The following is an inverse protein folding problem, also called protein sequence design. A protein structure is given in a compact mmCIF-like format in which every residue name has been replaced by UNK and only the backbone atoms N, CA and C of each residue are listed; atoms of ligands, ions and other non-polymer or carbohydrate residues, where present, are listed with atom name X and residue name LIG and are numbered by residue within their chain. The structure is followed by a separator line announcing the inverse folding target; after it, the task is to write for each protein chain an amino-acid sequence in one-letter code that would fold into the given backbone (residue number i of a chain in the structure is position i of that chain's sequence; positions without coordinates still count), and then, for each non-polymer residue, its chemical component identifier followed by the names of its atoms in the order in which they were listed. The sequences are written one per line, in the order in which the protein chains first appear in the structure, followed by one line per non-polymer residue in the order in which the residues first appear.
data_IF_730708454826
#
_entry.id   IF_730708454826
#
_cell.length_a   1.000
_cell.length_b   1.000
_cell.length_c   1.000
_cell.angle_alpha   90.00
_cell.angle_beta   90.00
_cell.angle_gamma   90.00
#
_symmetry.space_group_name_H-M   'P 1'
#
loop_
_entity.id
_entity.type
_entity.pdbx_description
1 polymer ?
#
# COMPACT_ATOMS: atom_id res chain seq x y z
N UNK A 1 -5.69 -1.64 6.35
CA UNK A 1 -5.35 -2.04 5.27
C UNK A 1 -4.30 -1.57 5.15
N UNK A 2 -2.65 -1.73 5.28
CA UNK A 2 -1.78 -0.55 4.85
C UNK A 2 -1.89 -0.82 3.36
N UNK A 3 -2.04 0.38 2.43
CA UNK A 3 -1.53 0.69 0.81
C UNK A 3 -0.48 1.14 0.37
N UNK A 4 -0.56 1.88 -0.39
CA UNK A 4 0.48 2.20 -1.14
C UNK A 4 1.35 3.73 -0.01
N UNK A 5 0.39 4.97 0.40
CA UNK A 5 1.12 5.25 1.63
C UNK A 5 1.69 4.74 2.39
N UNK A 6 1.06 3.86 3.50
CA UNK A 6 1.49 3.36 4.47
C UNK A 6 2.58 2.97 4.13
N UNK A 7 2.66 1.70 3.01
CA UNK A 7 3.77 1.11 2.40
C UNK A 7 4.93 1.73 2.59
N UNK A 8 4.97 2.99 1.79
CA UNK A 8 5.56 3.75 1.35
C UNK A 8 6.69 4.62 2.90
N UNK A 9 5.79 4.99 3.61
CA UNK A 9 5.87 5.55 4.85
C UNK A 9 6.58 4.48 5.49
N UNK A 10 6.40 3.37 5.51
CA UNK A 10 6.71 2.28 6.61
C UNK A 10 7.86 1.95 6.15
N UNK A 11 8.23 1.31 4.33
CA UNK A 11 9.35 1.57 3.85
C UNK A 11 10.75 2.32 4.05
N UNK A 12 9.89 3.55 3.96
CA UNK A 12 11.45 5.09 4.42
C UNK A 12 12.09 5.20 5.41
N UNK A 13 10.68 4.86 6.35
CA UNK A 13 11.14 4.58 7.83
C UNK A 13 12.38 3.63 8.41
N UNK A 14 11.91 2.05 7.78
CA UNK A 14 12.98 1.34 8.17
C UNK A 14 14.41 1.40 7.23
N UNK A 15 14.10 2.01 5.91
CA UNK A 15 15.22 2.37 5.11
C UNK A 15 16.25 3.40 6.46
N UNK A 16 15.99 4.89 6.74
CA UNK A 16 15.71 5.28 7.50
C UNK A 16 17.13 4.50 8.70
N UNK A 17 16.32 3.85 9.53
CA UNK A 17 17.04 3.24 10.36
C UNK A 17 17.79 2.03 10.31
N UNK A 18 17.31 1.62 8.91
CA UNK A 18 18.84 0.31 8.96
C UNK A 18 19.87 0.36 7.73
N UNK A 19 19.69 1.46 6.86
CA UNK A 19 20.30 1.56 5.65
C UNK A 19 21.78 1.80 6.56
N UNK A 20 22.58 1.08 5.87
CA UNK A 20 24.33 1.01 6.22
C UNK A 20 24.84 -0.20 7.38
N UNK A 21 23.49 -0.70 8.06
CA UNK A 21 23.97 -1.42 9.70
C UNK A 21 24.17 -3.01 8.68
N UNK A 22 24.62 -3.70 9.37
CA UNK A 22 25.34 -5.01 8.90
C UNK A 22 23.95 -6.06 9.87
N UNK A 23 23.12 -6.63 9.18
CA UNK A 23 22.38 -7.77 9.31
C UNK A 23 22.98 -9.13 9.89
N UNK A 24 22.77 -8.89 11.31
CA UNK A 24 23.82 -9.92 11.88
C UNK A 24 22.92 -11.53 12.11
N UNK A 25 21.82 -11.18 12.37
CA UNK A 25 20.86 -12.39 12.63
C UNK A 25 19.12 -12.23 12.42
N UNK A 26 18.72 -12.92 12.05
CA UNK A 26 17.26 -13.46 11.77
C UNK A 26 16.66 -14.34 12.60
N UNK A 27 15.39 -14.08 13.09
CA UNK A 27 14.54 -14.98 13.79
C UNK A 27 13.28 -14.94 13.42
N UNK A 28 12.62 -16.07 13.16
CA UNK A 28 11.20 -16.82 13.30
C UNK A 28 10.97 -16.86 15.06
N UNK A 29 9.94 -15.60 14.71
CA UNK A 29 9.41 -15.87 16.22
C UNK A 29 8.22 -16.41 16.81
N UNK A 30 6.82 -16.48 15.77
CA UNK A 30 6.23 -16.77 15.88
C UNK A 30 4.70 -17.22 14.66
N UNK A 31 3.63 -17.18 15.10
CA UNK A 31 2.75 -17.12 13.72
C UNK A 31 2.83 -18.25 12.76
N UNK A 32 2.35 -18.41 11.13
CA UNK A 32 3.02 -19.27 10.42
C UNK A 32 3.79 -20.10 10.37
N UNK A 33 5.22 -19.10 10.12
CA UNK A 33 6.64 -19.41 9.77
C UNK A 33 6.76 -20.16 10.88
N UNK A 34 6.72 -20.33 12.11
CA UNK A 34 6.71 -21.47 12.82
C UNK A 34 6.34 -23.12 12.45
N UNK A 35 5.46 -22.95 11.53
CA UNK A 35 4.60 -24.16 10.91
C UNK A 35 5.56 -24.43 9.37
N UNK A 36 5.77 -23.21 8.56
CA UNK A 36 6.09 -23.59 7.48
C UNK A 36 7.28 -22.45 7.31
N UNK A 37 8.53 -22.66 7.08
CA UNK A 37 9.49 -21.37 7.03
C UNK A 37 9.05 -20.37 5.65
N UNK A 38 9.34 -19.53 5.39
CA UNK A 38 9.36 -18.09 4.56
C UNK A 38 9.84 -19.08 3.44
N UNK A 39 9.91 -18.68 2.41
CA UNK A 39 10.72 -18.83 0.62
C UNK A 39 12.23 -18.69 1.32
N UNK A 40 13.19 -19.37 0.71
CA UNK A 40 14.78 -18.80 0.78
C UNK A 40 15.17 -18.72 2.94
N UNK A 41 14.59 -19.11 3.31
CA UNK A 41 14.98 -18.73 4.65
C UNK A 41 16.34 -19.56 5.23
N UNK A 42 16.22 -20.85 5.16
CA UNK A 42 17.35 -21.27 5.80
C UNK A 42 18.32 -20.88 4.80
N UNK A 43 18.57 -20.91 3.53
CA UNK A 43 19.77 -20.60 2.79
C UNK A 43 20.09 -19.20 3.41
N UNK A 44 19.39 -18.58 3.30
CA UNK A 44 19.47 -17.16 3.28
C UNK A 44 20.15 -17.15 5.23
N UNK A 45 19.47 -17.68 6.16
CA UNK A 45 20.72 -17.54 7.04
C UNK A 45 22.22 -17.61 7.11
N UNK A 46 22.36 -18.55 6.02
CA UNK A 46 23.68 -19.14 5.17
C UNK A 46 24.74 -17.91 4.99
N UNK A 47 23.66 -16.71 4.18
CA UNK A 47 24.23 -15.68 3.38
C UNK A 47 24.60 -14.69 4.93
N UNK A 48 24.51 -14.50 6.04
CA UNK A 48 24.92 -13.53 6.89
C UNK A 48 26.19 -13.82 7.58
N UNK A 49 27.10 -13.00 8.23
CA UNK A 49 26.24 -11.15 8.09
C UNK A 49 26.28 -10.63 6.46
N UNK A 50 25.08 -9.85 6.45
CA UNK A 50 25.15 -8.95 5.07
C UNK A 50 24.40 -7.59 5.30
N UNK A 51 25.13 -6.41 5.02
CA UNK A 51 25.24 -5.21 5.04
C UNK A 51 23.65 -4.72 4.07
N UNK A 52 22.51 -3.94 5.09
CA UNK A 52 21.12 -3.78 4.05
C UNK A 52 22.03 -1.96 3.20
N UNK A 53 21.94 -2.15 1.99
CA UNK A 53 22.12 -1.20 1.21
C UNK A 53 21.02 -0.09 1.13
N UNK A 54 19.37 -0.84 0.88
CA UNK A 54 18.14 0.01 0.73
C UNK A 54 16.91 -1.15 1.45
N UNK A 55 15.90 0.21 1.76
CA UNK A 55 14.81 -0.68 2.19
C UNK A 55 13.72 0.18 1.26
N UNK A 56 12.99 -0.44 0.16
CA UNK A 56 12.20 0.54 -1.11
C UNK A 56 10.69 -0.23 -1.32
N UNK A 57 10.09 0.16 -1.88
CA UNK A 57 8.81 0.04 -1.83
C UNK A 57 8.39 0.29 -3.50
N UNK A 58 7.72 -0.24 -3.56
CA UNK A 58 6.90 -0.10 -5.57
C UNK A 58 5.20 -0.45 -4.98
N UNK A 59 4.64 0.48 -5.11
CA UNK A 59 3.03 0.35 -4.67
C UNK A 59 3.13 0.28 -3.20
N UNK A 60 2.54 -1.63 -3.17
CA UNK A 60 2.42 -1.96 -1.67
C UNK A 60 3.63 -3.33 -1.83
N UNK A 61 4.24 -3.52 -1.91
CA UNK A 61 5.65 -4.33 -2.02
C UNK A 61 6.64 -3.74 -1.52
N UNK A 62 7.32 -3.77 -0.44
CA UNK A 62 8.90 -3.26 0.39
C UNK A 62 9.37 -4.94 0.26
N UNK A 63 10.52 -4.37 -0.14
CA UNK A 63 11.76 -4.68 -0.68
C UNK A 63 13.33 -4.40 -0.23
N UNK A 64 13.98 -5.20 0.68
CA UNK A 64 14.90 -4.58 1.34
C UNK A 64 16.60 -5.17 0.15
N UNK A 65 17.48 -4.52 0.13
CA UNK A 65 18.34 -4.55 -0.66
C UNK A 65 19.54 -4.72 -0.08
N UNK A 66 20.60 -5.57 -0.27
CA UNK A 66 21.60 -6.07 0.44
C UNK A 66 22.82 -6.41 -0.34
N UNK A 67 24.26 -6.25 0.05
CA UNK A 67 25.45 -6.30 -0.35
C UNK A 67 25.48 -7.42 -1.17
N UNK A 68 25.41 -8.43 -1.00
CA UNK A 68 25.30 -9.77 -1.53
C UNK A 68 24.41 -9.73 -2.48
N UNK A 69 23.57 -9.04 -3.37
CA UNK A 69 22.79 -8.76 -4.03
C UNK A 69 21.34 -9.83 -3.44
N UNK A 70 21.13 -9.94 -2.39
CA UNK A 70 20.30 -10.72 -1.52
C UNK A 70 19.14 -9.88 -1.95
N UNK A 71 17.89 -10.30 -1.08
CA UNK A 71 16.46 -9.50 -1.06
C UNK A 71 15.63 -9.62 -0.32
N UNK A 72 14.72 -9.34 0.57
CA UNK A 72 14.09 -9.49 1.62
C UNK A 72 12.40 -9.17 1.20
N UNK A 73 11.53 -9.72 0.77
CA UNK A 73 10.81 -9.32 -0.22
C UNK A 73 9.33 -9.12 1.32
N UNK A 74 8.55 -8.17 1.77
CA UNK A 74 8.00 -7.85 2.37
C UNK A 74 6.15 -7.72 1.75
N UNK A 75 5.47 -8.35 2.28
CA UNK A 75 3.59 -7.25 1.85
C UNK A 75 3.27 -7.12 3.18
N UNK A 76 2.61 -6.19 3.49
CA UNK A 76 1.77 -6.16 5.01
C UNK A 76 0.77 -6.62 5.05
N UNK A 77 -0.44 -7.00 3.72
CA UNK A 77 -1.52 -7.79 4.34
C UNK A 77 -2.43 -6.86 4.62
N UNK A 78 -2.85 -7.40 5.48
CA UNK A 78 -4.11 -6.56 6.42
C UNK A 78 -3.72 -6.01 7.59
N UNK A 79 -2.55 -6.27 8.19
CA UNK A 79 -2.51 -5.90 9.57
C UNK A 79 -0.69 -5.59 9.89
N UNK A 80 0.01 -5.97 8.71
CA UNK A 80 1.46 -6.59 8.98
C UNK A 80 1.95 -4.84 8.87
N UNK A 81 2.77 -4.45 9.98
CA UNK A 81 4.01 -3.46 9.83
C UNK A 81 5.14 -3.34 10.57
N UNK A 82 6.06 -2.52 10.41
CA UNK A 82 7.33 -2.74 11.52
C UNK A 82 7.42 -1.96 12.57
N UNK A 83 8.23 -2.45 13.53
CA UNK A 83 8.39 -2.04 14.79
C UNK A 83 9.65 -1.54 15.13
N UNK A 84 9.97 -1.21 16.33
CA UNK A 84 11.53 -1.15 17.23
C UNK A 84 11.51 -1.92 18.23
N UNK A 85 10.05 -2.17 18.65
CA UNK A 85 9.88 -3.15 20.01
C UNK A 85 9.05 -4.34 19.52
N UNK A 86 9.16 -5.41 19.48
CA UNK A 86 8.38 -6.72 19.92
C UNK A 86 7.33 -6.83 20.71
N UNK A 87 6.34 -7.35 19.90
CA UNK A 87 4.79 -7.88 20.49
C UNK A 87 4.44 -9.15 20.27
N UNK A 88 3.55 -9.58 20.72
CA UNK A 88 3.04 -10.37 20.86
C UNK A 88 2.54 -11.46 19.09
N UNK A 89 2.04 -10.44 18.69
CA UNK A 89 2.07 -10.51 16.87
C UNK A 89 3.51 -10.37 16.27
N UNK A 90 4.53 -10.49 16.99
CA UNK A 90 6.03 -10.42 15.86
C UNK A 90 6.12 -12.12 15.44
N UNK A 91 6.15 -11.74 14.17
CA UNK A 91 6.33 -12.86 13.28
C UNK A 91 8.09 -13.19 12.80
N UNK A 92 8.52 -12.18 12.25
CA UNK A 92 10.02 -12.35 12.28
C UNK A 92 10.76 -10.58 12.78
N UNK A 93 12.00 -11.28 13.31
CA UNK A 93 12.93 -10.01 13.95
C UNK A 93 14.04 -10.11 13.04
N UNK A 94 14.64 -9.22 13.50
CA UNK A 94 15.73 -8.53 12.12
C UNK A 94 17.07 -8.02 13.33
N UNK A 95 18.11 -8.95 13.38
CA UNK A 95 18.94 -8.19 14.58
C UNK A 95 20.11 -7.50 13.74
N UNK A 96 21.00 -6.54 14.59
CA UNK A 96 21.93 -5.50 13.21
C UNK A 96 22.89 -5.83 14.21
N UNK A 97 24.39 -5.51 13.76
CA UNK A 97 25.53 -5.16 14.29
C UNK A 97 25.67 -4.48 15.49
N UNK A 98 25.12 -3.30 15.65
CA UNK A 98 24.75 -2.06 16.84
C UNK A 98 23.95 -2.40 17.90
N UNK A 99 23.25 -3.77 17.66
CA UNK A 99 22.82 -4.51 19.17
C UNK A 99 21.21 -3.81 18.51
N UNK A 100 20.59 -2.88 17.52
CA UNK A 100 19.27 -2.91 17.63
C UNK A 100 18.56 -4.10 16.56
N UNK A 101 17.31 -3.63 16.88
CA UNK A 101 16.38 -4.63 15.89
C UNK A 101 15.24 -4.33 15.38
N UNK A 102 14.71 -4.71 14.32
CA UNK A 102 13.47 -4.20 13.72
C UNK A 102 13.08 -5.83 13.57
N UNK A 103 11.02 -5.30 13.91
CA UNK A 103 10.58 -6.29 14.19
C UNK A 103 8.94 -6.26 13.27
N UNK A 104 9.03 -7.21 12.28
CA UNK A 104 8.25 -7.46 11.45
C UNK A 104 6.83 -8.27 12.41
N UNK A 105 5.59 -7.15 12.72
CA UNK A 105 4.40 -7.69 13.27
C UNK A 105 3.41 -7.65 12.08
N UNK A 106 2.55 -8.85 12.24
CA UNK A 106 1.04 -9.03 11.61
C UNK A 106 0.52 -10.27 12.67
N UNK A 107 -0.56 -9.51 13.36
CA UNK A 107 -1.93 -9.84 13.70
C UNK A 107 -2.34 -10.54 12.80
N UNK A 108 -3.26 -10.84 11.66
CA UNK A 108 -3.82 -11.53 10.82
C UNK A 108 -2.86 -12.59 10.26
N UNK A 109 -1.84 -12.69 9.87
CA UNK A 109 -0.71 -13.25 9.24
C UNK A 109 -0.97 -13.86 8.27
N UNK A 110 -1.36 -12.53 7.27
CA UNK A 110 -1.84 -12.12 5.86
C UNK A 110 -0.45 -11.52 5.29
N UNK A 111 0.26 -11.08 5.67
CA UNK A 111 1.10 -10.82 5.27
C UNK A 111 2.38 -11.53 4.84
N UNK A 112 3.37 -11.20 3.69
CA UNK A 112 4.00 -12.12 3.52
C UNK A 112 5.41 -11.60 3.56
N UNK A 113 6.50 -13.09 3.89
CA UNK A 113 8.11 -12.66 3.61
C UNK A 113 8.50 -13.53 3.10
N UNK A 114 9.94 -13.25 1.84
CA UNK A 114 10.17 -14.04 1.18
C UNK A 114 11.79 -13.79 0.94
N UNK A 115 12.86 -14.53 1.06
CA UNK A 115 14.40 -14.41 0.89
C UNK A 115 14.67 -14.58 -0.89
N UNK A 116 15.28 -13.89 -1.58
CA UNK A 116 15.87 -13.89 -2.93
C UNK A 116 17.18 -13.63 -2.35
N UNK A 117 17.72 -14.38 -3.69
CA UNK A 117 19.33 -14.11 -3.87
C UNK A 117 20.02 -13.80 -4.81
N UNK A 118 19.07 -13.15 -5.84
CA UNK A 118 19.88 -12.62 -7.05
C UNK A 118 19.09 -11.13 -6.96
N UNK A 119 19.57 -10.08 -7.62
CA UNK A 119 19.24 -8.83 -8.17
C UNK A 119 18.31 -9.14 -9.90
N UNK A 120 18.67 -10.33 -10.28
CA UNK A 120 17.68 -10.33 -11.41
C UNK A 120 16.37 -11.32 -11.17
N UNK A 121 16.13 -11.99 -10.06
CA UNK A 121 14.66 -12.13 -9.45
C UNK A 121 14.11 -10.85 -8.75
N UNK A 122 14.73 -9.99 -8.22
CA UNK A 122 13.88 -8.83 -8.12
C UNK A 122 13.53 -8.24 -8.73
N UNK A 123 14.60 -7.87 -9.71
CA UNK A 123 14.28 -7.21 -11.08
C UNK A 123 12.85 -7.90 -11.82
N UNK A 124 13.11 -8.86 -12.16
CA UNK A 124 11.76 -9.76 -12.77
C UNK A 124 10.33 -9.53 -12.02
N UNK A 125 10.34 -9.70 -10.50
CA UNK A 125 9.43 -9.25 -9.73
C UNK A 125 8.95 -7.91 -9.54
N UNK A 126 9.69 -6.95 -10.01
CA UNK A 126 9.66 -5.64 -9.64
C UNK A 126 8.52 -5.12 -11.20
N UNK A 127 9.48 -5.77 -12.44
CA UNK A 127 8.65 -6.08 -13.86
C UNK A 127 7.13 -5.97 -13.91
N UNK A 128 6.73 -7.39 -13.00
CA UNK A 128 5.33 -7.40 -12.61
C UNK A 128 4.45 -6.97 -12.15
N UNK A 129 4.75 -5.67 -11.43
CA UNK A 129 4.22 -4.69 -10.36
C UNK A 129 4.17 -2.97 -11.77
N UNK A 130 2.77 -2.90 -11.98
CA UNK A 130 2.61 -1.62 -12.64
C UNK A 130 3.39 -0.47 -11.97
N UNK A 131 3.44 0.89 -12.94
CA UNK A 131 3.51 2.00 -11.98
C UNK A 131 2.98 2.16 -10.70
N UNK A 132 4.20 2.80 -9.97
CA UNK A 132 3.52 3.15 -8.67
C UNK A 132 3.10 4.54 -8.59
N UNK A 133 1.60 4.35 -8.25
CA UNK A 133 0.86 5.93 -8.75
C UNK A 133 1.09 6.70 -7.67
N UNK A 134 2.23 6.81 -6.61
CA UNK A 134 2.12 7.78 -5.48
C UNK A 134 3.47 8.28 -5.37
N UNK A 135 4.80 6.69 -5.72
CA UNK A 135 6.10 6.85 -5.72
C UNK A 135 6.95 7.84 -6.94
N UNK A 136 6.27 6.71 -8.40
CA UNK A 136 6.70 7.33 -9.04
C UNK A 136 5.31 6.67 -10.26
N UNK A 137 4.75 7.70 -10.76
CA UNK A 137 3.00 7.00 -11.27
C UNK A 137 3.60 7.48 -12.37
N UNK A 138 2.92 6.99 -13.84
CA UNK A 138 2.92 6.79 -15.16
C UNK A 138 2.39 8.19 -15.91
N UNK A 139 2.78 8.63 -16.74
CA UNK A 139 1.85 10.02 -18.05
C UNK A 139 0.56 9.17 -17.56
N UNK A 140 -0.27 10.64 -18.00
CA UNK A 140 -1.61 10.27 -18.07
C UNK A 140 -1.92 9.79 -19.47
N UNK A 141 -0.83 9.53 -20.44
CA UNK A 141 -1.23 8.56 -21.79
C UNK A 141 -1.46 7.64 -21.73
N UNK A 142 0.60 6.91 -20.84
CA UNK A 142 -0.18 5.81 -20.31
C UNK A 142 -0.95 5.03 -19.54
N UNK A 143 -1.56 5.85 -18.57
CA UNK A 143 -2.93 5.28 -17.62
C UNK A 143 -3.54 5.22 -18.48
N UNK A 144 -3.98 6.01 -19.39
CA UNK A 144 -5.16 5.28 -20.32
C UNK A 144 -5.06 4.59 -21.31
N UNK A 145 -3.97 4.34 -21.71
CA UNK A 145 -3.41 3.18 -22.55
C UNK A 145 -3.13 2.01 -22.11
N UNK A 146 -3.04 1.78 -20.38
CA UNK A 146 -3.22 0.34 -19.78
C UNK A 146 -4.20 0.55 -19.23
N UNK A 147 -5.40 1.26 -19.13
CA UNK A 147 -6.86 0.70 -19.02
C UNK A 147 -7.61 0.58 -19.94
N UNK A 148 -7.33 0.94 -21.30
CA UNK A 148 -8.20 0.53 -22.40
C UNK A 148 -7.69 -1.05 -22.64
N UNK A 149 -6.45 -1.65 -22.52
CA UNK A 149 -5.93 -2.99 -22.94
C UNK A 149 -6.88 -3.76 -21.89
N UNK A 150 -8.17 -3.40 -20.75
CA UNK A 150 -8.68 -4.07 -20.40
C UNK A 150 -10.10 -4.13 -20.07
N UNK A 151 -10.83 -3.52 -21.55
CA UNK A 151 -12.17 -2.74 -21.78
C UNK A 151 -13.04 -3.31 -20.70
N UNK A 152 -13.13 -4.69 -21.18
CA UNK A 152 -14.62 -5.34 -19.88
C UNK A 152 -14.02 -5.66 -18.83
N UNK A 153 -13.02 -4.66 -18.48
CA UNK A 153 -12.55 -4.90 -16.59
C UNK A 153 -13.96 -4.09 -16.04
N UNK A 154 -14.10 -4.01 -15.14
CA UNK A 154 -14.69 -3.32 -13.85
C UNK A 154 -13.78 -2.46 -13.94
N UNK A 155 -13.85 -0.91 -13.81
CA UNK A 155 -13.31 -0.31 -12.78
C UNK A 155 -12.31 -0.28 -11.50
N UNK A 156 -13.69 -0.88 -11.03
CA UNK A 156 -12.82 -1.48 -9.20
C UNK A 156 -11.64 -2.31 -9.17
N UNK A 157 -12.02 -3.83 -10.84
CA UNK A 157 -11.38 -4.19 -10.44
C UNK A 157 -9.60 -4.36 -11.46
N UNK A 158 -9.88 -3.20 -12.26
CA UNK A 158 -8.69 -2.38 -12.18
C UNK A 158 -7.95 -1.77 -12.02
N UNK A 159 -7.96 -1.11 -10.88
CA UNK A 159 -7.91 -0.26 -9.70
C UNK A 159 -6.82 -1.18 -8.66
N UNK A 160 -7.66 -2.36 -8.73
CA UNK A 160 -6.99 -3.29 -7.59
C UNK A 160 -6.19 -4.05 -8.17
N UNK A 161 -6.07 -4.36 -9.16
CA UNK A 161 -4.58 -5.17 -9.49
C UNK A 161 -3.86 -4.46 -9.45
N UNK A 162 -2.50 -4.67 -9.02
CA UNK A 162 -1.16 -4.50 -8.64
C UNK A 162 -0.26 -4.54 -9.94
N UNK A 163 -0.93 -5.46 -10.79
CA UNK A 163 0.05 -5.49 -12.15
C UNK A 163 -0.79 -4.11 -13.09
N UNK A 164 -2.10 -3.65 -13.33
CA UNK A 164 -2.10 -2.32 -14.22
C UNK A 164 -1.48 -1.32 -13.46
N UNK A 165 -1.91 -0.99 -12.16
CA UNK A 165 -1.25 0.09 -11.85
C UNK A 165 -1.09 -0.42 -10.12
N UNK A 166 0.24 0.46 -9.27
CA UNK A 166 0.35 0.06 -7.79
C UNK A 166 0.02 1.12 -6.46
N UNK A 167 -0.10 0.60 -5.61
CA UNK A 167 -0.25 1.51 -4.28
C UNK A 167 -1.57 1.28 -4.07
N UNK A 168 -2.50 1.73 -4.74
CA UNK A 168 -4.27 1.55 -5.13
C UNK A 168 -4.88 0.44 -3.84
N UNK A 169 -5.23 0.38 -3.26
CA UNK A 169 -5.94 -0.39 -2.46
C UNK A 169 -7.66 0.31 -2.12
N UNK A 170 -8.57 -1.13 -1.38
CA UNK A 170 -9.71 -1.08 -0.99
C UNK A 170 -10.38 0.57 -0.67
N UNK A 171 -9.52 1.48 0.51
CA UNK A 171 -9.80 2.84 0.51
C UNK A 171 -9.42 3.25 -0.86
N UNK A 172 -8.39 3.78 -1.22
CA UNK A 172 -7.69 4.76 -1.54
C UNK A 172 -8.86 4.57 -3.18
N UNK A 173 -8.90 3.26 -3.49
CA UNK A 173 -9.93 3.10 -4.70
C UNK A 173 -11.61 3.70 -4.59
N UNK A 174 -11.95 3.47 -3.51
CA UNK A 174 -13.38 4.48 -2.94
C UNK A 174 -13.62 5.76 -3.13
N UNK A 175 -12.45 6.70 -2.55
CA UNK A 175 -11.69 8.11 -2.60
C UNK A 175 -11.78 8.47 -3.89
N UNK A 176 -10.70 7.41 -4.68
CA UNK A 176 -10.58 7.89 -6.14
C UNK A 176 -12.02 7.89 -6.99
N UNK A 177 -12.68 6.85 -7.19
CA UNK A 177 -13.43 6.85 -7.76
C UNK A 177 -15.10 7.70 -7.22
N UNK A 178 -15.03 8.00 -6.00
CA UNK A 178 -15.76 9.24 -5.63
C UNK A 178 -15.18 10.56 -6.40
N UNK A 179 -13.65 10.82 -6.03
CA UNK A 179 -13.26 12.19 -6.25
C UNK A 179 -13.66 12.24 -7.77
N UNK A 180 -13.24 11.51 -8.45
CA UNK A 180 -13.27 11.77 -10.01
C UNK A 180 -14.68 11.05 -10.09
N UNK A 181 -15.76 11.28 -9.77
CA UNK A 181 -17.66 10.97 -9.96
C UNK A 181 -17.82 9.86 -10.89
N UNK A 182 -16.82 9.01 -10.59
CA UNK A 182 -17.16 7.46 -11.50
C UNK A 182 -18.04 6.56 -10.56
N UNK A 183 -18.89 5.76 -11.45
CA UNK A 183 -19.49 4.93 -10.40
C UNK A 183 -18.43 3.22 -10.55
N UNK A 184 -19.07 2.59 -9.46
CA UNK A 184 -17.92 1.12 -9.24
C UNK A 184 -18.19 0.26 -10.19
N UNK A 185 -19.49 0.35 -10.56
CA UNK A 185 -19.83 -0.73 -11.43
C UNK A 185 -19.58 -0.95 -13.29
N UNK A 186 -18.86 0.25 -13.22
CA UNK A 186 -18.94 0.87 -14.51
C UNK A 186 -17.33 0.00 -15.41
N UNK A 187 -17.52 -0.41 -16.27
CA UNK A 187 -16.58 -0.77 -17.41
C UNK A 187 -15.67 -0.05 -18.25
N UNK A 188 -14.03 -0.44 -18.05
CA UNK A 188 -13.16 0.85 -18.83
C UNK A 188 -13.94 1.12 -20.20
N UNK A 189 -14.45 0.47 -20.72
CA UNK A 189 -15.09 0.46 -22.44
C UNK A 189 -15.97 1.15 -22.34
N UNK A 190 -16.50 1.77 -21.06
CA UNK A 190 -17.66 3.08 -21.18
C UNK A 190 -17.00 4.42 -20.47
N UNK A 191 -15.98 4.23 -20.15
CA UNK A 191 -15.61 5.82 -19.64
C UNK A 191 -15.09 6.37 -21.09
N UNK A 192 -15.02 7.47 -20.67
CA UNK A 192 -14.15 8.40 -21.90
C UNK A 192 -12.62 8.79 -21.11
N UNK A 193 -12.09 9.30 -22.42
CA UNK A 193 -10.70 9.64 -21.85
C UNK A 193 -10.51 11.04 -20.61
N UNK A 194 -11.41 11.83 -20.75
CA UNK A 194 -11.66 13.19 -19.86
C UNK A 194 -12.14 11.87 -18.48
N UNK A 195 -13.05 11.33 -18.02
CA UNK A 195 -13.16 10.42 -17.12
C UNK A 195 -12.04 9.60 -16.77
N UNK A 196 -11.66 9.07 -17.34
CA UNK A 196 -10.00 8.26 -17.03
C UNK A 196 -8.87 9.77 -16.51
N UNK A 197 -8.96 10.53 -17.33
CA UNK A 197 -7.92 11.61 -16.90
C UNK A 197 -8.29 12.09 -15.47
N UNK A 198 -10.19 12.36 -15.17
CA UNK A 198 -10.30 12.83 -13.51
C UNK A 198 -9.88 12.17 -12.57
N UNK A 199 -10.16 10.43 -13.00
CA UNK A 199 -9.74 9.42 -12.39
C UNK A 199 -8.15 9.51 -12.07
N UNK A 200 -7.32 9.43 -13.07
CA UNK A 200 -5.76 9.56 -12.86
C UNK A 200 -5.44 10.72 -11.88
N UNK A 201 -5.89 11.85 -12.27
CA UNK A 201 -5.58 12.69 -11.01
C UNK A 201 -6.02 12.68 -9.71
N UNK A 202 -7.21 12.70 -9.59
CA UNK A 202 -7.91 12.04 -8.33
C UNK A 202 -6.80 10.94 -7.69
N UNK A 203 -6.81 9.72 -8.32
CA UNK A 203 -5.70 9.15 -7.91
C UNK A 203 -4.30 9.71 -7.02
N UNK A 204 -4.27 9.98 -8.03
CA UNK A 204 -2.36 11.26 -7.55
C UNK A 204 -2.77 11.74 -6.20
N UNK A 205 -3.59 12.76 -6.77
CA UNK A 205 -3.67 13.01 -5.43
C UNK A 205 -4.02 12.45 -4.55
N UNK A 206 -5.16 11.62 -4.29
CA UNK A 206 -5.96 10.87 -3.06
C UNK A 206 -4.20 10.43 -2.34
N UNK A 207 -3.57 9.34 -3.36
CA UNK A 207 -2.30 9.03 -2.84
C UNK A 207 -1.19 10.33 -1.86
N UNK A 208 -1.00 11.05 -2.76
CA UNK A 208 0.04 12.09 -2.10
C UNK A 208 -0.49 12.79 -0.72
N UNK A 209 -1.93 12.69 -0.85
CA UNK A 209 -2.64 14.02 0.66
C UNK A 209 -2.09 12.58 1.59
N UNK A 210 -2.84 11.41 0.78
CA UNK A 210 -2.83 10.42 2.43
C UNK A 210 -1.28 10.32 2.73
N UNK A 211 -0.26 10.12 1.80
CA UNK A 211 0.85 10.33 2.35
C UNK A 211 1.78 10.91 2.89
N UNK A 212 1.25 12.56 3.03
CA UNK A 212 1.83 14.15 3.31
C UNK A 212 1.34 13.38 5.11
N UNK A 213 -0.22 13.21 5.29
CA UNK A 213 -1.02 13.19 6.54
C UNK A 213 -0.68 11.78 7.27
N UNK A 214 0.45 10.92 6.80
CA UNK A 214 0.94 10.02 7.35
C UNK A 214 0.12 8.71 7.24
N UNK A 215 -0.85 8.39 6.06
CA UNK A 215 -1.34 7.28 6.27
C UNK A 215 -2.81 7.72 6.43
N UNK A 216 -3.69 6.67 5.81
CA UNK A 216 -5.10 6.96 6.15
C UNK A 216 -5.28 6.52 7.97
N UNK A 217 -6.53 7.05 8.89
CA UNK A 217 -6.71 6.88 9.80
C UNK A 217 -7.16 5.38 10.34
N UNK A 218 -6.49 4.27 9.71
CA UNK A 218 -6.76 3.19 9.76
C UNK A 218 -6.69 2.71 11.41
N UNK A 219 -7.74 2.17 12.29
CA UNK A 219 -7.61 1.87 13.50
C UNK A 219 -6.19 0.88 13.71
N UNK A 220 -5.84 -0.26 13.51
CA UNK A 220 -4.95 -1.53 13.43
C UNK A 220 -3.49 -0.54 12.54
N UNK A 221 -3.43 0.39 12.42
CA UNK A 221 -2.26 0.65 11.69
C UNK A 221 -1.42 1.61 12.17
N UNK A 222 -0.40 1.62 12.71
CA UNK A 222 0.53 2.57 12.97
C UNK A 222 1.75 2.63 12.29
N UNK A 223 2.55 3.37 12.14
CA UNK A 223 3.95 3.67 11.27
C UNK A 223 5.21 3.00 12.60
N UNK A 224 6.62 2.75 11.99
CA UNK A 224 7.80 2.22 12.46
C UNK A 224 7.84 2.69 13.95
N UNK A 225 7.26 4.53 14.31
CA UNK A 225 7.46 5.34 15.70
C UNK A 225 6.34 5.03 16.65
N UNK A 226 5.08 3.99 16.58
CA UNK A 226 3.86 4.44 16.98
C UNK A 226 2.79 5.46 16.46
N UNK A 227 3.44 6.13 15.28
CA UNK A 227 2.55 7.33 14.65
C UNK A 227 0.93 6.57 14.31
N UNK A 228 0.18 7.13 14.62
CA UNK A 228 -1.28 6.93 13.33
C UNK A 228 -1.18 7.87 11.90
N UNK A 229 -1.98 7.36 11.40
CA UNK A 229 -2.52 8.39 9.93
C UNK A 229 -3.38 9.39 10.53
N UNK A 230 -3.26 10.11 9.66
CA UNK A 230 -4.16 11.20 9.77
C UNK A 230 -4.79 11.60 8.56
N UNK A 231 -4.91 10.85 7.48
CA UNK A 231 -5.21 11.34 6.32
C UNK A 231 -6.78 11.73 6.30
N UNK A 232 -6.92 12.95 5.85
CA UNK A 232 -8.21 13.25 5.36
C UNK A 232 -8.71 13.65 4.07
N UNK A 233 -9.49 13.13 3.32
CA UNK A 233 -9.85 13.49 1.86
C UNK A 233 -10.53 15.21 1.29
N UNK A 234 -9.80 16.00 1.47
CA UNK A 234 -10.48 16.90 0.47
C UNK A 234 -10.74 17.69 -0.75
N UNK A 235 -11.47 17.71 -1.46
CA UNK A 235 -11.17 18.09 -2.56
C UNK A 235 -11.37 19.47 -2.91
N UNK A 236 -10.67 20.37 -3.87
CA UNK A 236 -9.72 20.97 -3.25
C UNK A 236 -10.94 22.87 -3.82
N UNK A 237 -12.25 22.43 -3.81
CA UNK A 237 -13.19 23.32 -3.65
C UNK A 237 -13.86 23.65 -3.01
N UNK A 238 -13.70 23.07 -1.53
CA UNK A 238 -14.34 23.41 -0.34
C UNK A 238 -13.78 24.23 0.76
N UNK A 239 -13.26 25.24 0.43
CA UNK A 239 -12.61 26.01 1.45
C UNK A 239 -13.32 26.21 2.46
N UNK A 240 -14.49 25.83 2.71
CA UNK A 240 -15.68 25.65 3.83
C UNK A 240 -15.33 24.76 4.75
N UNK A 241 -15.13 24.11 4.19
CA UNK A 241 -14.66 22.37 5.10
C UNK A 241 -13.42 22.24 5.82
N UNK A 242 -12.28 23.47 5.48
CA UNK A 242 -11.56 23.72 6.13
C UNK A 242 -11.14 23.97 7.28
N UNK A 243 -12.29 24.86 7.73
CA UNK A 243 -12.61 25.52 9.09
C UNK A 243 -13.69 24.65 9.87
N UNK A 244 -13.83 23.34 9.91
CA UNK A 244 -14.15 22.09 10.27
C UNK A 244 -13.65 21.63 11.32
N UNK A 245 -13.05 21.70 12.36
CA UNK A 245 -12.45 21.25 13.54
C UNK A 245 -12.03 19.59 13.83
N UNK A 246 -12.93 19.09 12.69
CA UNK A 246 -12.72 17.54 13.14
C UNK A 246 -12.27 16.86 11.49
N UNK A 247 -11.07 16.83 11.73
CA UNK A 247 -9.82 16.61 10.80
C UNK A 247 -9.73 14.90 10.60
N UNK A 248 -10.95 14.24 10.28
CA UNK A 248 -10.93 12.76 10.35
C UNK A 248 -11.79 11.99 9.37
N UNK A 249 -12.22 12.66 8.09
CA UNK A 249 -13.59 11.79 7.04
C UNK A 249 -12.58 11.62 5.60
N UNK A 250 -12.55 9.89 5.85
CA UNK A 250 -12.59 10.11 4.06
C UNK A 250 -13.59 10.18 3.68
N UNK A 251 -13.63 10.81 2.21
CA UNK A 251 -15.09 11.65 1.70
C UNK A 251 -15.98 10.18 1.74
N UNK A 252 -15.77 9.10 1.28
CA UNK A 252 -17.11 7.77 0.89
C UNK A 252 -16.82 6.65 2.14
N UNK A 253 -15.27 6.22 2.46
CA UNK A 253 -14.87 4.92 2.73
C UNK A 253 -15.42 4.46 4.09
N UNK A 254 -16.16 3.42 4.14
CA UNK A 254 -16.30 3.37 5.94
C UNK A 254 -17.38 4.66 6.27
N UNK A 255 -17.86 5.42 5.71
CA UNK A 255 -19.10 6.39 5.93
C UNK A 255 -20.48 5.54 5.42
N UNK A 256 -21.45 6.36 6.44
CA UNK A 256 -23.31 6.34 6.29
C UNK A 256 -23.66 7.59 5.49
N UNK A 257 -22.40 8.52 4.90
CA UNK A 257 -23.02 9.40 4.57
C UNK A 257 -21.82 10.02 3.99
N UNK A 258 -21.35 11.02 2.03
CA UNK A 258 -20.38 11.52 1.40
C UNK A 258 -20.56 12.63 2.52
N UNK A 259 -19.31 13.03 2.25
CA UNK A 259 -19.06 14.25 2.65
C UNK A 259 -20.05 15.84 2.07
N UNK A 260 -20.92 15.34 1.80
CA UNK A 260 -21.97 16.06 1.12
C UNK A 260 -23.20 15.86 1.83
N UNK A 261 -22.87 15.03 2.60
CA UNK A 261 -24.17 14.41 3.30
C UNK A 261 -25.44 13.36 2.71
N UNK A 262 -24.72 12.82 1.37
CA UNK A 262 -25.79 11.99 0.69
C UNK A 262 -25.29 10.70 1.03
N UNK A 263 -27.05 9.65 0.99
CA UNK A 263 -26.70 8.47 1.13
C UNK A 263 -25.37 7.73 0.77
N UNK A 264 -24.58 7.26 1.52
CA UNK A 264 -23.52 6.17 0.81
C UNK A 264 -23.96 4.46 0.88
N UNK A 265 -23.72 3.68 -0.16
CA UNK A 265 -24.39 2.31 -0.15
C UNK A 265 -22.95 1.56 -0.63
N UNK A 266 -22.93 0.64 -0.43
CA UNK A 266 -22.09 -0.74 -0.61
C UNK A 266 -22.07 -1.39 -1.28
N UNK A 267 -21.17 -1.66 -2.29
CA UNK A 267 -21.57 -2.53 -3.86
C UNK A 267 -20.07 -3.84 -3.23
N UNK A 268 -20.52 -5.38 -3.80
CA UNK A 268 -19.61 -6.08 -3.72
C UNK A 268 -19.35 -6.52 -5.02
N UNK A 269 -18.36 -5.83 -6.05
CA UNK A 269 -18.12 -6.70 -7.08
C UNK A 269 -17.19 -7.59 -7.97
N UNK A 270 -16.88 -7.20 -9.19
CA UNK A 270 -15.81 -8.69 -9.50
C UNK A 270 -14.44 -8.65 -8.72
N UNK A 271 -14.05 -7.33 -8.44
CA UNK A 271 -12.81 -7.66 -7.19
C UNK A 271 -12.95 -8.06 -5.76
N UNK A 272 -13.90 -8.86 -5.62
CA UNK A 272 -14.28 -9.21 -4.24
C UNK A 272 -14.01 -8.20 -2.87
N UNK A 273 -14.08 -7.31 -3.09
CA UNK A 273 -14.29 -6.34 -2.18
C UNK A 273 -15.26 -5.21 -1.95
N UNK A 274 -15.52 -5.20 -0.90
CA UNK A 274 -16.92 -4.00 -0.56
C UNK A 274 -16.63 -2.73 -0.87
N UNK A 275 -16.67 -1.79 -1.94
CA UNK A 275 -17.18 -0.50 -2.56
C UNK A 275 -17.62 0.23 -2.01
N UNK A 276 -17.51 1.43 -1.25
CA UNK A 276 -18.12 2.37 -0.69
C UNK A 276 -18.38 3.14 -2.17
N UNK A 277 -19.49 3.85 -2.38
CA UNK A 277 -19.40 4.80 -3.15
C UNK A 277 -20.85 5.65 -2.91
N UNK A 278 -21.39 6.92 -3.46
CA UNK A 278 -23.03 7.76 -3.34
C UNK A 278 -23.07 7.67 -4.62
N UNK A 279 -24.54 7.33 -4.93
CA UNK A 279 -25.15 7.26 -6.05
C UNK A 279 -25.46 8.66 -6.54
N UNK A 280 -25.69 9.45 -5.79
CA UNK A 280 -26.00 10.93 -6.01
C UNK A 280 -24.86 11.88 -6.65
N UNK A 281 -23.38 11.36 -6.65
CA UNK A 281 -22.03 11.49 -7.34
C UNK A 281 -21.54 11.29 -8.27
N UNK A 282 -21.76 9.83 -8.08
CA UNK A 282 -21.11 8.87 -8.93
C UNK A 282 -22.01 8.24 -10.44
N UNK A 283 -21.39 8.39 -11.14
CA UNK A 283 -22.59 8.40 -12.48
C UNK A 283 -21.81 7.14 -13.51
#
# INVERSE_FOLDING_TARGET
MPEGPECTRTAKQVNRYVRGLTMVNINIVSGRYTKKLPDGFEEFVSFLPCKVQSVNVKGKFIYWQLDNNASIWTTLGMTGNFKLQPSKHTRVAYYFDDGSAVYYNDMRNFGTTKFCFTSATLTSKLNTIGPDMLNNPCTLTDFVKIAKRKPKWSIVKWLMDQGQISGVGNIYKSESLFLSGIAPHRKIETLTDEELEKLYNATCRILHTAYRDGGSTIRNYSDLYDNHGKYTAFPSNIEDIINARDSHRVMVYGQKQDIYGNPVQRIKLDDQRTTFWSPTVQK
#
